data_IF_722003735377
#
_entry.id   IF_722003735377
#
_cell.length_a   1.000
_cell.length_b   1.000
_cell.length_c   1.000
_cell.angle_alpha   90.00
_cell.angle_beta   90.00
_cell.angle_gamma   90.00
#
_symmetry.space_group_name_H-M   'P 1'
#
loop_
_entity.id
_entity.type
_entity.pdbx_description
1 polymer ?
#
# COMPACT_ATOMS: atom_id res chain seq x y z
N UNK A 1 11.63 -12.57 0.64
CA UNK A 1 10.94 -13.12 2.42
C UNK A 1 10.65 -12.22 2.80
N UNK A 2 9.29 -11.77 4.06
CA UNK A 2 9.04 -10.71 4.55
C UNK A 2 10.20 -11.29 5.86
N UNK A 3 10.85 -10.67 6.56
CA UNK A 3 11.40 -10.57 7.46
C UNK A 3 10.32 -9.80 8.80
N UNK A 4 11.06 -9.84 9.99
CA UNK A 4 10.69 -9.41 11.12
C UNK A 4 11.07 -8.07 11.30
N UNK A 5 12.25 -7.35 11.03
CA UNK A 5 12.82 -6.34 10.68
C UNK A 5 11.98 -5.89 10.05
N UNK A 6 11.57 -5.75 8.53
CA UNK A 6 11.15 -5.65 7.14
C UNK A 6 9.62 -5.37 7.67
N UNK A 7 8.82 -6.19 8.32
CA UNK A 7 7.41 -5.43 9.20
C UNK A 7 7.19 -4.38 9.57
N UNK A 8 8.01 -4.73 11.45
CA UNK A 8 8.66 -2.95 12.28
C UNK A 8 8.52 -1.87 10.87
N UNK A 9 9.84 -2.03 9.93
CA UNK A 9 9.52 -1.19 8.91
C UNK A 9 8.78 -0.58 8.25
N UNK A 10 7.64 -1.32 7.58
CA UNK A 10 6.53 -1.09 7.27
C UNK A 10 5.32 -0.20 8.64
N UNK A 11 5.53 -0.76 9.63
CA UNK A 11 4.29 -0.43 10.49
C UNK A 11 5.10 1.16 11.21
N UNK A 12 6.73 1.16 10.81
CA UNK A 12 6.78 2.40 11.39
C UNK A 12 6.70 3.36 10.32
N UNK A 13 6.90 3.57 9.27
CA UNK A 13 6.53 3.73 7.43
C UNK A 13 5.46 4.41 7.74
N UNK A 14 4.40 3.81 7.82
CA UNK A 14 2.89 4.32 8.10
C UNK A 14 2.41 4.96 9.23
N UNK A 15 2.96 4.94 10.20
CA UNK A 15 2.73 5.69 11.29
C UNK A 15 2.55 6.97 11.52
N UNK A 16 2.79 7.65 10.97
CA UNK A 16 2.44 9.44 10.42
C UNK A 16 1.34 9.67 9.16
N UNK A 17 1.21 8.55 8.91
CA UNK A 17 0.08 8.28 8.25
C UNK A 17 -1.28 7.81 8.13
N UNK A 18 -1.28 7.39 9.90
CA UNK A 18 -2.78 6.88 10.40
C UNK A 18 -2.28 5.12 10.62
N UNK A 19 -0.90 4.86 10.68
CA UNK A 19 -0.68 3.87 10.70
C UNK A 19 -1.49 2.23 10.15
N UNK A 20 -1.28 1.43 10.90
CA UNK A 20 -1.55 -0.12 9.76
C UNK A 20 -2.58 -0.86 10.91
N UNK A 21 -3.55 -1.17 10.40
CA UNK A 21 -4.15 -2.19 11.01
C UNK A 21 -4.59 -3.83 10.73
N UNK A 22 -4.78 -4.55 11.37
CA UNK A 22 -5.46 -6.23 10.99
C UNK A 22 -6.73 -5.96 10.28
N UNK A 23 -6.98 -6.68 9.33
CA UNK A 23 -7.91 -6.42 8.25
C UNK A 23 -9.42 -7.22 9.33
N UNK A 24 -8.98 -7.81 10.30
CA UNK A 24 -10.18 -7.98 11.36
C UNK A 24 -10.81 -6.99 12.57
N UNK A 25 -9.97 -6.08 12.58
CA UNK A 25 -10.37 -4.91 13.50
C UNK A 25 -10.63 -3.43 12.43
N UNK A 26 -10.08 -3.66 11.66
CA UNK A 26 -10.56 -2.40 10.23
C UNK A 26 -11.99 -3.28 9.47
N UNK A 27 -12.18 -4.15 9.94
CA UNK A 27 -13.50 -4.72 9.32
C UNK A 27 -14.85 -4.40 10.34
N UNK A 28 -14.33 -4.32 12.22
CA UNK A 28 -15.09 -4.07 13.34
C UNK A 28 -15.11 -2.39 13.21
N UNK A 29 -14.48 -1.60 12.88
CA UNK A 29 -14.37 -0.31 12.87
C UNK A 29 -14.84 0.20 11.80
N UNK A 30 -15.13 -0.83 10.73
CA UNK A 30 -16.36 -0.06 9.02
C UNK A 30 -17.47 -0.31 9.68
N UNK A 31 -17.94 -1.52 10.76
CA UNK A 31 -19.49 -1.68 11.04
C UNK A 31 -19.52 -0.71 12.05
N UNK A 32 -19.04 -0.35 13.02
CA UNK A 32 -19.31 1.28 13.71
C UNK A 32 -19.36 2.20 12.57
N UNK A 33 -18.42 2.66 12.28
CA UNK A 33 -18.64 3.94 11.34
C UNK A 33 -20.00 3.72 10.11
N UNK A 34 -20.70 2.73 10.10
CA UNK A 34 -21.63 2.54 9.33
C UNK A 34 -22.93 2.39 10.25
N UNK A 35 -22.71 2.69 11.31
CA UNK A 35 -24.13 2.68 12.27
C UNK A 35 -24.92 0.94 12.13
N UNK A 36 -24.37 0.77 12.25
CA UNK A 36 -25.22 -1.01 12.46
C UNK A 36 -26.31 -1.60 11.25
N UNK A 37 -25.56 -1.57 10.15
CA UNK A 37 -26.11 -1.86 9.15
C UNK A 37 -25.70 -3.22 8.59
N UNK A 38 -24.56 -3.67 9.15
CA UNK A 38 -24.15 -5.18 8.50
C UNK A 38 -22.72 -5.70 10.00
N UNK A 39 -23.09 -7.04 9.77
CA UNK A 39 -22.20 -7.61 11.15
C UNK A 39 -20.73 -7.42 10.35
N UNK A 40 -19.96 -7.84 11.25
CA UNK A 40 -18.88 -8.23 11.30
C UNK A 40 -17.92 -8.85 10.38
N UNK A 41 -18.46 -9.88 10.20
CA UNK A 41 -18.36 -10.88 9.16
C UNK A 41 -18.64 -10.60 7.42
N UNK A 42 -19.38 -9.66 7.10
CA UNK A 42 -19.94 -9.07 6.41
C UNK A 42 -19.15 -7.99 5.90
N UNK A 43 -18.50 -6.92 6.49
CA UNK A 43 -17.64 -6.14 6.50
C UNK A 43 -16.14 -6.67 6.02
N UNK A 44 -15.74 -7.73 6.78
CA UNK A 44 -14.54 -8.64 6.23
C UNK A 44 -14.86 -9.32 5.59
N UNK A 45 -15.50 -10.11 4.47
CA UNK A 45 -15.95 -10.29 3.22
C UNK A 45 -16.09 -9.23 2.36
N UNK A 46 -16.40 -7.91 2.46
CA UNK A 46 -16.55 -6.78 1.65
C UNK A 46 -15.09 -6.14 1.63
N UNK A 47 -13.92 -5.90 2.62
CA UNK A 47 -12.70 -6.01 2.94
C UNK A 47 -11.67 -6.92 1.78
N UNK A 48 -12.30 -8.44 2.11
CA UNK A 48 -11.41 -8.99 1.28
C UNK A 48 -11.63 -8.98 -0.72
N UNK A 49 -12.90 -8.47 -0.79
CA UNK A 49 -13.23 -8.14 -1.75
C UNK A 49 -12.55 -7.21 -2.51
N UNK A 50 -12.46 -6.10 -1.28
CA UNK A 50 -11.63 -4.86 -2.44
C UNK A 50 -10.05 -5.17 -2.36
N UNK A 51 -9.54 -5.72 -1.79
CA UNK A 51 -8.56 -6.17 -1.63
C UNK A 51 -8.40 -6.90 -2.74
N UNK A 52 -9.26 -8.11 -3.35
CA UNK A 52 -9.48 -9.01 -4.70
C UNK A 52 -9.27 -7.99 -5.48
N UNK A 53 -10.45 -7.52 -5.88
CA UNK A 53 -10.62 -6.45 -6.66
C UNK A 53 -9.26 -5.17 -6.78
N UNK A 54 -8.70 -4.80 -5.78
CA UNK A 54 -7.20 -4.50 -6.10
C UNK A 54 -7.55 -2.78 -5.82
N UNK A 55 -9.03 -2.29 -4.98
CA UNK A 55 -9.46 -1.32 -4.50
C UNK A 55 -8.83 -0.74 -3.30
N UNK A 56 -8.16 -1.90 -2.56
CA UNK A 56 -7.32 -1.61 -0.92
C UNK A 56 -6.42 -2.79 -1.47
N UNK A 57 -5.05 -2.10 -0.91
CA UNK A 57 -4.41 -3.45 -1.03
C UNK A 57 -3.80 -3.58 0.87
N UNK A 58 -3.53 -4.59 1.05
CA UNK A 58 -2.72 -4.84 2.30
C UNK A 58 -1.52 -6.20 2.23
N UNK A 59 -0.85 -6.24 3.10
CA UNK A 59 0.57 -7.09 3.01
C UNK A 59 0.16 -8.11 4.48
N UNK A 60 0.74 -9.15 4.05
CA UNK A 60 0.35 -11.11 4.97
C UNK A 60 1.59 -10.81 5.88
N UNK A 61 1.57 -10.94 7.10
CA UNK A 61 2.62 -11.07 8.28
C UNK A 61 2.02 -12.09 9.38
N UNK A 62 2.41 -12.98 9.46
CA UNK A 62 2.01 -14.59 9.99
C UNK A 62 0.84 -14.70 10.01
N UNK A 63 0.28 -15.15 9.11
CA UNK A 63 -1.27 -15.35 8.62
C UNK A 63 -1.97 -14.60 8.74
N UNK A 64 -1.82 -13.01 9.20
CA UNK A 64 -2.72 -12.10 9.31
C UNK A 64 -2.46 -11.52 8.18
N UNK A 65 -3.38 -10.87 7.96
CA UNK A 65 -3.74 -9.41 6.34
C UNK A 65 -3.93 -7.92 7.24
N UNK A 66 -2.65 -7.39 7.17
CA UNK A 66 -2.50 -6.37 7.69
C UNK A 66 -2.40 -4.95 6.29
N UNK A 67 -3.81 -3.77 6.71
CA UNK A 67 -4.34 -2.86 6.35
C UNK A 67 -2.90 -1.43 6.26
N UNK A 68 -2.31 -0.85 5.49
CA UNK A 68 -2.14 0.56 5.72
C UNK A 68 -3.37 1.39 5.64
N UNK A 69 -3.36 2.18 6.81
CA UNK A 69 -4.67 3.17 6.99
C UNK A 69 -5.07 4.39 5.88
N UNK A 70 -3.72 4.56 5.70
CA UNK A 70 -3.77 6.15 4.95
C UNK A 70 -4.64 5.59 3.65
N UNK A 71 -4.98 4.88 2.87
CA UNK A 71 -5.86 4.77 2.04
C UNK A 71 -7.39 4.79 2.34
N UNK A 72 -8.04 5.41 3.72
CA UNK A 72 -9.00 5.42 4.41
C UNK A 72 -9.24 6.88 4.48
N UNK A 73 -10.38 7.75 4.50
CA UNK A 73 -10.89 8.82 5.17
C UNK A 73 -11.00 8.71 6.29
N UNK A 74 -10.04 9.30 7.70
CA UNK A 74 -10.29 9.23 8.94
C UNK A 74 -11.51 9.23 9.44
N UNK A 75 -12.20 10.10 9.27
CA UNK A 75 -13.62 10.44 9.59
C UNK A 75 -15.22 9.52 9.25
N UNK A 76 -15.04 8.71 8.09
CA UNK A 76 -15.98 8.03 7.93
C UNK A 76 -15.29 6.60 7.33
N UNK A 77 -13.95 5.91 7.01
CA UNK A 77 -13.60 5.17 6.41
C UNK A 77 -14.08 4.76 5.08
N UNK A 78 -14.35 5.63 4.29
CA UNK A 78 -14.45 6.13 2.96
C UNK A 78 -12.74 5.72 2.03
N UNK A 79 -13.16 5.06 1.11
CA UNK A 79 -11.76 4.93 0.37
C UNK A 79 -11.36 6.16 -0.98
N UNK A 80 -10.05 6.19 -0.02
CA UNK A 80 -9.48 7.64 -1.16
C UNK A 80 -9.13 7.01 -2.16
N UNK A 81 -9.84 8.21 -3.28
CA UNK A 81 -9.74 8.19 -4.49
C UNK A 81 -7.92 8.10 -4.81
N UNK A 82 -7.42 9.13 -4.46
CA UNK A 82 -5.68 9.11 -4.82
C UNK A 82 -4.73 7.72 -4.41
N UNK A 83 -5.46 7.30 -3.18
CA UNK A 83 -5.00 6.08 -2.96
C UNK A 83 -5.03 4.91 -4.19
N UNK A 84 -6.30 4.81 -4.35
CA UNK A 84 -7.08 3.83 -5.29
C UNK A 84 -6.20 4.13 -7.14
N UNK A 85 -6.38 5.51 -7.24
CA UNK A 85 -5.68 5.41 -8.39
C UNK A 85 -4.16 5.34 -8.59
N UNK A 86 -3.32 5.74 -7.30
CA UNK A 86 -1.58 5.43 -7.42
C UNK A 86 -1.78 3.56 -7.21
N UNK A 87 -2.72 3.11 -6.47
CA UNK A 87 -2.68 1.82 -6.62
C UNK A 87 -2.75 1.03 -7.97
N UNK A 88 -4.01 1.48 -8.81
CA UNK A 88 -4.44 1.11 -9.85
C UNK A 88 -3.24 1.29 -11.06
N UNK A 89 -2.51 2.43 -10.72
CA UNK A 89 -1.12 2.45 -11.50
C UNK A 89 -0.18 1.69 -11.09
N UNK A 90 0.43 0.63 -9.88
CA UNK A 90 0.99 0.35 -9.78
C UNK A 90 0.56 -0.86 -10.86
N UNK A 91 2.02 -1.57 -10.88
CA UNK A 91 1.48 -3.36 -11.60
C UNK A 91 0.88 -4.75 -10.17
N UNK A 92 -0.54 -4.84 -11.44
CA UNK A 92 -0.99 -5.97 -10.57
C UNK A 92 -0.48 -6.70 -10.18
N UNK A 93 0.36 -7.27 -10.42
CA UNK A 93 1.40 -8.94 -10.34
C UNK A 93 2.00 -8.33 -8.74
N UNK A 94 1.74 -7.23 -8.56
CA UNK A 94 2.91 -7.27 -7.26
C UNK A 94 2.40 -7.32 -5.94
N UNK A 95 2.42 -8.38 -5.22
CA UNK A 95 2.32 -8.95 -3.81
C UNK A 95 2.02 -7.51 -3.15
N UNK A 96 1.06 -7.56 -2.15
CA UNK A 96 0.65 -6.50 -0.98
C UNK A 96 1.74 -5.88 -0.30
N UNK A 97 2.85 -6.93 -0.17
CA UNK A 97 4.16 -6.59 0.83
C UNK A 97 4.48 -5.31 -0.53
N UNK A 98 4.89 -5.71 -2.12
CA UNK A 98 5.80 -5.25 -2.80
C UNK A 98 4.87 -3.77 -2.85
N UNK A 99 3.49 -3.86 -2.80
CA UNK A 99 2.78 -2.21 -2.63
C UNK A 99 3.32 -2.03 -1.31
N UNK A 100 3.33 -2.62 -0.70
CA UNK A 100 3.51 -1.62 0.46
C UNK A 100 5.18 -0.92 0.95
N UNK A 101 5.74 -1.98 0.47
CA UNK A 101 7.04 -1.13 0.30
C UNK A 101 7.83 -0.06 -0.41
N UNK A 102 6.94 0.08 -1.54
CA UNK A 102 6.90 1.02 -2.33
C UNK A 102 6.45 2.21 -1.75
N UNK A 103 5.28 1.84 -0.90
CA UNK A 103 4.62 3.46 -0.35
C UNK A 103 5.73 3.65 0.65
N UNK A 104 6.17 2.98 1.31
CA UNK A 104 6.67 3.18 2.46
C UNK A 104 8.41 3.43 2.59
N UNK A 105 8.76 3.19 1.05
CA UNK A 105 10.76 3.67 0.21
C UNK A 105 10.55 4.65 0.10
N UNK A 106 11.68 5.27 -0.22
CA UNK A 106 12.49 6.27 -0.66
C UNK A 106 12.15 6.10 -1.95
N UNK A 107 11.62 7.43 -2.74
CA UNK A 107 11.05 7.05 -3.67
C UNK A 107 12.04 8.33 -5.39
N UNK A 108 12.91 7.62 -6.09
CA UNK A 108 13.97 8.20 -6.99
C UNK A 108 12.88 9.32 -7.39
N UNK A 109 12.39 9.08 -8.02
CA UNK A 109 11.33 9.71 -8.74
C UNK A 109 10.44 11.15 -7.99
N UNK A 110 10.74 10.67 -6.84
CA UNK A 110 9.79 11.44 -5.89
C UNK A 110 10.92 12.42 -4.82
N UNK A 111 12.22 12.49 -5.26
CA UNK A 111 13.27 13.06 -4.94
C UNK A 111 14.10 12.40 -3.26
N UNK A 112 13.91 11.17 -3.36
CA UNK A 112 14.05 10.46 -1.80
C UNK A 112 12.80 10.61 -0.98
N UNK A 113 11.77 11.25 -1.29
CA UNK A 113 10.75 11.07 -0.30
C UNK A 113 9.90 9.60 -0.40
N UNK A 114 8.88 9.82 0.43
CA UNK A 114 8.17 8.50 0.40
C UNK A 114 6.69 8.61 -0.14
N UNK A 115 6.33 8.01 -0.74
CA UNK A 115 4.86 8.39 -1.52
C UNK A 115 3.80 8.30 -0.58
N UNK A 116 4.10 7.51 0.34
CA UNK A 116 3.22 7.90 1.24
C UNK A 116 2.84 9.33 2.22
N UNK A 117 4.34 10.15 2.39
CA UNK A 117 4.13 11.28 2.97
C UNK A 117 3.93 12.40 2.08
N UNK A 118 4.11 11.73 0.33
CA UNK A 118 3.56 12.90 -0.20
C UNK A 118 2.32 13.08 -0.95
N UNK A 119 1.72 11.90 -0.49
CA UNK A 119 0.15 11.61 -1.44
C UNK A 119 -0.89 12.70 -1.29
N UNK A 120 -1.15 13.78 0.22
CA UNK A 120 -1.70 14.28 0.22
C UNK A 120 -0.92 15.96 0.00
N UNK A 121 0.25 16.21 -0.45
CA UNK A 121 0.51 17.37 -0.46
C UNK A 121 1.00 18.04 -2.04
N UNK A 122 1.14 16.73 -2.70
CA UNK A 122 1.73 16.41 -4.23
C UNK A 122 1.08 14.79 -4.63
N UNK A 123 -0.14 14.28 -4.90
CA UNK A 123 -0.98 13.32 -5.82
C UNK A 123 -0.09 13.45 -7.22
N UNK A 124 -0.35 14.38 -7.95
CA UNK A 124 0.24 14.37 -8.94
C UNK A 124 1.69 13.57 -9.72
N UNK A 125 2.67 13.80 -8.33
CA UNK A 125 3.68 13.49 -8.40
C UNK A 125 4.07 11.86 -7.88
N UNK A 126 3.34 11.59 -7.08
CA UNK A 126 2.73 9.92 -6.70
C UNK A 126 2.69 9.23 -7.86
N UNK A 127 1.49 9.88 -8.64
CA UNK A 127 0.46 9.42 -9.41
C UNK A 127 1.79 9.33 -10.60
N UNK A 128 2.10 10.31 -11.18
CA UNK A 128 3.87 9.94 -12.05
C UNK A 128 4.72 9.18 -11.71
N UNK A 129 5.11 9.06 -10.34
CA UNK A 129 6.45 7.93 -9.85
C UNK A 129 5.33 6.40 -10.02
N UNK A 130 4.26 6.36 -9.89
CA UNK A 130 3.56 5.00 -9.56
C UNK A 130 3.42 4.18 -11.26
N UNK A 131 2.86 5.57 -12.31
CA UNK A 131 3.23 5.23 -13.59
C UNK A 131 4.25 4.65 -14.57
N UNK A 132 5.56 5.35 -13.96
CA UNK A 132 6.60 5.17 -14.23
C UNK A 132 7.42 3.63 -13.97
N UNK A 133 6.70 3.28 -13.16
CA UNK A 133 7.06 1.83 -12.85
C UNK A 133 6.89 0.92 -13.62
N UNK A 134 4.90 0.77 -14.06
CA UNK A 134 5.27 0.01 -14.94
C UNK A 134 6.18 -0.08 -16.49
N UNK A 135 6.26 1.24 -16.61
CA UNK A 135 6.96 1.67 -18.22
C UNK A 135 8.56 1.04 -17.79
N UNK A 136 9.20 0.48 -16.35
CA UNK A 136 10.37 -0.18 -16.72
C UNK A 136 10.23 -1.67 -15.83
N UNK A 137 10.26 -2.65 -16.72
CA UNK A 137 9.97 -3.99 -16.57
C UNK A 137 11.26 -4.03 -15.61
N UNK A 138 11.23 -4.46 -13.64
CA UNK A 138 12.06 -4.83 -12.94
C UNK A 138 12.28 -3.45 -12.00
N UNK A 139 11.45 -3.46 -10.77
CA UNK A 139 11.30 -3.18 -9.28
C UNK A 139 11.64 -4.35 -9.00
N UNK A 140 12.55 -4.42 -8.21
CA UNK A 140 12.30 -5.47 -7.29
C UNK A 140 12.57 -4.74 -5.52
N UNK A 141 11.38 -4.40 -5.07
CA UNK A 141 11.14 -4.06 -3.58
C UNK A 141 11.75 -4.83 -2.16
N UNK A 142 12.42 -5.73 -2.00
CA UNK A 142 13.16 -6.25 -1.54
C UNK A 142 14.74 -5.62 -1.34
N UNK A 143 15.25 -4.96 -2.25
CA UNK A 143 16.35 -4.46 -1.81
C UNK A 143 16.52 -2.96 -2.94
N UNK A 144 16.47 -1.93 -2.36
CA UNK A 144 16.39 -0.55 -2.97
C UNK A 144 17.82 -0.68 -3.87
N UNK A 145 17.86 -1.61 -4.95
CA UNK A 145 19.04 -1.42 -5.75
C UNK A 145 18.74 -1.78 -7.02
N UNK A 146 18.42 -0.53 -8.09
CA UNK A 146 18.81 -1.31 -9.68
C UNK A 146 19.36 -2.25 -10.09
N UNK A 147 19.12 -3.18 -10.55
CA UNK A 147 19.59 -3.78 -11.28
C UNK A 147 20.71 -3.15 -12.49
N UNK A 148 21.39 -2.55 -12.37
CA UNK A 148 22.47 -2.43 -12.92
C UNK A 148 23.00 -3.57 -14.10
N UNK A 149 23.40 -2.60 -15.67
CA UNK A 149 23.28 -3.50 -16.59
C UNK A 149 24.51 -4.25 -16.31
N UNK A 150 23.97 -5.36 -17.32
CA UNK A 150 25.51 -6.14 -17.47
C UNK A 150 25.66 -5.42 -19.57
N UNK A 151 25.94 -4.48 -19.57
CA UNK A 151 26.43 -3.95 -20.58
C UNK A 151 28.21 -5.17 -20.59
N UNK A 152 28.08 -6.52 -21.53
CA UNK A 152 29.41 -7.17 -21.62
C UNK A 152 28.86 -6.86 -23.30
N UNK A 153 29.86 -5.96 -23.74
CA UNK A 153 30.68 -6.29 -25.47
C UNK A 153 31.62 -7.72 -24.87
N UNK A 154 31.69 -8.32 -25.94
CA UNK A 154 32.91 -9.02 -26.30
C UNK A 154 32.99 -9.71 -27.54
#
# INVERSE_FOLDING_TARGET
MPSGRGFIALLEAFRATGGTAPADVLARLLEEYQLGRACSLTQLVQLVQLVHTGQVFGFEWRSSLWIPMFQFEAQDLALKAEAQEVRAALPQLWSGWAVAAWFAGANAHLAQCRPVDMLASDFEAVRRAASAVQSVGGFNPVHGRRAEGLGLRG
#
